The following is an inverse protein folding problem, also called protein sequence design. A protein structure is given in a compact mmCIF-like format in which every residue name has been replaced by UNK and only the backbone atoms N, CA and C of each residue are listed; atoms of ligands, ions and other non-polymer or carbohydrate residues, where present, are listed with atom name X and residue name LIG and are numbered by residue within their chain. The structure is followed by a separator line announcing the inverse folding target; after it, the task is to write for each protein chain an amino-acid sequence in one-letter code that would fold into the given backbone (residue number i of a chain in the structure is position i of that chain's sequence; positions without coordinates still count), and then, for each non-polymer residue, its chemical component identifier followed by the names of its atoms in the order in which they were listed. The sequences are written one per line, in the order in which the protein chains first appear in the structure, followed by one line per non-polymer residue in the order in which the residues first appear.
data_IF_857966642109
#
_entry.id   IF_857966642109
#
_cell.length_a   1.000
_cell.length_b   1.000
_cell.length_c   1.000
_cell.angle_alpha   90.00
_cell.angle_beta   90.00
_cell.angle_gamma   90.00
#
_symmetry.space_group_name_H-M   'P 1'
#
loop_
_entity.id
_entity.type
_entity.pdbx_description
1 polymer ?
#
# COMPACT_ATOMS: atom_id res chain seq x y z
N UNK A 1 -29.89 30.48 18.44
CA UNK A 1 -29.26 29.21 18.58
C UNK A 1 -28.08 29.24 17.32
N UNK A 2 -26.79 29.73 17.93
CA UNK A 2 -25.62 29.67 17.11
C UNK A 2 -25.22 27.99 16.80
N UNK A 3 -25.48 27.68 15.99
CA UNK A 3 -24.98 25.86 15.21
C UNK A 3 -23.68 25.83 15.30
N UNK A 4 -22.96 25.83 16.31
CA UNK A 4 -21.95 25.12 16.15
C UNK A 4 -20.97 24.51 14.83
N UNK A 5 -20.25 24.79 14.36
CA UNK A 5 -19.96 23.95 12.96
C UNK A 5 -19.49 22.69 13.28
N UNK A 6 -20.17 21.87 12.62
CA UNK A 6 -20.67 20.50 12.73
C UNK A 6 -18.87 20.05 12.52
N UNK A 7 -18.05 19.41 13.47
CA UNK A 7 -16.73 19.25 13.71
C UNK A 7 -16.43 18.35 12.68
N UNK A 8 -15.82 18.62 11.59
CA UNK A 8 -15.44 17.45 10.29
C UNK A 8 -14.83 16.45 10.80
N UNK A 9 -15.12 15.26 10.92
CA UNK A 9 -14.53 14.06 10.95
C UNK A 9 -13.48 13.54 10.46
N UNK A 10 -12.25 13.29 10.70
CA UNK A 10 -11.62 12.49 10.08
C UNK A 10 -11.46 11.75 9.11
N UNK A 11 -11.21 12.26 7.66
CA UNK A 11 -11.24 11.05 6.75
C UNK A 11 -9.90 10.90 6.21
N UNK A 12 -9.73 9.52 5.33
CA UNK A 12 -8.11 9.62 4.24
C UNK A 12 -9.06 9.50 3.31
N UNK A 13 -7.98 10.03 2.18
CA UNK A 13 -7.61 9.87 0.92
C UNK A 13 -6.65 9.26 0.15
N UNK A 14 -6.73 7.92 -0.33
CA UNK A 14 -5.65 7.53 -1.25
C UNK A 14 -5.79 8.24 -2.45
N UNK A 15 -4.58 9.16 -3.00
CA UNK A 15 -4.45 9.29 -3.55
C UNK A 15 -3.56 8.33 -4.94
N UNK A 16 -4.02 7.94 -6.15
CA UNK A 16 -2.99 7.50 -7.09
C UNK A 16 -2.42 8.19 -8.31
N UNK A 17 -1.57 8.26 -8.27
CA UNK A 17 -0.71 9.73 -8.94
C UNK A 17 -0.69 9.36 -10.61
N UNK A 18 -0.05 7.98 -10.63
CA UNK A 18 -0.08 7.02 -11.67
C UNK A 18 -1.12 6.02 -12.13
N UNK A 19 -2.07 6.47 -11.50
CA UNK A 19 -3.15 5.27 -12.10
C UNK A 19 -3.07 3.91 -11.62
N UNK A 20 -3.21 2.67 -12.47
CA UNK A 20 -2.78 1.47 -12.44
C UNK A 20 -1.37 1.84 -13.34
N UNK A 21 -0.56 2.43 -13.81
CA UNK A 21 0.77 2.32 -14.13
C UNK A 21 1.77 1.97 -13.01
N UNK A 22 2.55 0.40 -13.43
CA UNK A 22 3.37 0.36 -12.86
C UNK A 22 4.51 -0.08 -13.34
N UNK A 23 6.00 -0.51 -12.90
CA UNK A 23 7.06 -0.99 -13.88
C UNK A 23 7.08 -2.54 -13.72
N UNK A 24 6.53 -2.88 -12.57
CA UNK A 24 6.84 -4.63 -12.23
C UNK A 24 5.19 -4.93 -13.25
N UNK A 25 5.26 -5.99 -13.19
CA UNK A 25 4.17 -7.01 -13.62
C UNK A 25 3.70 -8.45 -12.48
N UNK A 26 3.31 -7.92 -10.89
CA UNK A 26 3.11 -8.52 -10.36
C UNK A 26 2.16 -9.61 -10.38
N UNK A 27 1.95 -11.26 -10.76
CA UNK A 27 0.95 -11.78 -11.06
C UNK A 27 -0.56 -11.53 -10.30
N UNK A 28 -0.06 -11.44 -9.25
CA UNK A 28 -1.56 -11.09 -8.35
C UNK A 28 -1.80 -9.36 -8.21
N UNK A 29 -1.40 -9.07 -9.11
CA UNK A 29 -1.70 -7.56 -9.04
C UNK A 29 -3.32 -7.05 -9.82
N UNK A 30 -4.16 -6.65 -8.73
CA UNK A 30 -4.87 -6.42 -9.16
C UNK A 30 -5.49 -4.98 -10.23
N UNK A 31 -4.33 -4.22 -9.59
CA UNK A 31 -4.33 -3.21 -9.92
C UNK A 31 -3.90 -2.79 -11.79
N UNK A 32 -3.52 -3.20 -12.15
CA UNK A 32 -2.56 -3.74 -13.62
C UNK A 32 -3.97 -3.71 -14.41
N UNK A 33 -4.73 -4.42 -14.07
CA UNK A 33 -6.27 -4.76 -15.07
C UNK A 33 -6.68 -3.57 -14.79
N UNK A 34 -6.90 -2.56 -14.10
CA UNK A 34 -7.38 -1.20 -13.80
C UNK A 34 -7.18 -0.26 -15.09
N UNK A 35 -6.46 -0.49 -15.77
CA UNK A 35 -6.09 0.07 -16.77
C UNK A 35 -7.02 -0.14 -18.05
N UNK A 36 -7.86 -0.97 -18.17
CA UNK A 36 -9.01 -1.00 -18.77
C UNK A 36 -10.04 -0.28 -18.70
N UNK A 37 -10.19 0.38 -17.27
CA UNK A 37 -10.94 1.02 -16.89
C UNK A 37 -10.71 2.79 -17.76
N UNK A 38 -10.06 3.59 -18.51
CA UNK A 38 -9.68 4.28 -18.34
C UNK A 38 -8.87 4.73 -20.05
N UNK A 39 -9.58 5.30 -21.54
CA UNK A 39 -9.40 5.42 -22.30
C UNK A 39 -7.92 6.25 -22.76
N UNK A 40 -7.19 6.46 -21.52
CA UNK A 40 -5.86 7.40 -21.30
C UNK A 40 -4.85 6.65 -21.56
N UNK A 41 -4.18 5.84 -22.38
CA UNK A 41 -2.68 5.63 -22.86
C UNK A 41 -1.88 5.85 -21.72
N UNK A 42 -1.93 7.41 -21.17
CA UNK A 42 -0.73 7.73 -20.00
C UNK A 42 -1.48 8.33 -19.00
N UNK A 43 -2.18 7.30 -17.67
CA UNK A 43 -2.15 7.41 -16.68
C UNK A 43 -0.86 8.44 -15.77
N UNK A 44 -2.01 9.75 -15.87
CA UNK A 44 -0.70 10.29 -15.03
C UNK A 44 -1.63 11.90 -14.26
N UNK A 45 -1.38 11.91 -13.39
CA UNK A 45 -2.01 12.94 -12.71
C UNK A 45 -1.50 14.53 -12.78
N UNK A 46 -1.99 15.77 -13.28
CA UNK A 46 -1.63 16.79 -13.80
C UNK A 46 -1.46 17.61 -12.66
N UNK A 47 -0.58 18.64 -13.00
CA UNK A 47 -0.44 19.88 -11.64
C UNK A 47 -1.52 20.05 -11.29
N UNK A 48 -2.74 20.57 -12.31
CA UNK A 48 -3.52 20.92 -12.14
C UNK A 48 -4.45 20.29 -10.99
N UNK A 49 -4.55 18.95 -11.10
CA UNK A 49 -5.20 18.27 -10.22
C UNK A 49 -4.87 18.12 -9.19
N UNK A 50 -3.59 18.03 -8.89
CA UNK A 50 -2.60 18.33 -8.08
C UNK A 50 -2.59 18.92 -7.05
N UNK A 51 -3.10 20.21 -7.37
CA UNK A 51 -3.37 21.56 -6.75
C UNK A 51 -4.36 21.49 -6.46
N UNK A 52 -5.38 21.10 -7.08
CA UNK A 52 -6.74 20.87 -6.80
C UNK A 52 -7.14 20.41 -6.06
N UNK A 53 -6.62 19.05 -5.56
CA UNK A 53 -6.71 18.55 -4.23
C UNK A 53 -5.67 18.77 -3.13
N UNK A 54 -4.65 19.17 -3.26
CA UNK A 54 -3.65 19.86 -2.15
C UNK A 54 -5.02 20.66 -1.45
N UNK A 55 -5.50 21.35 -2.19
CA UNK A 55 -6.19 22.54 -1.46
C UNK A 55 -7.65 22.16 -0.80
N UNK A 56 -7.98 21.41 -1.70
CA UNK A 56 -9.68 20.93 -1.65
C UNK A 56 -9.48 19.96 -0.11
N UNK A 57 -8.18 18.89 -0.22
CA UNK A 57 -8.23 17.59 1.14
C UNK A 57 -7.79 18.63 2.10
N UNK A 58 -6.62 19.65 2.14
CA UNK A 58 -6.42 20.85 3.30
C UNK A 58 -7.41 21.93 3.88
N UNK A 59 -8.73 22.20 2.97
CA UNK A 59 -9.03 23.08 3.25
C UNK A 59 -10.27 21.78 3.89
N UNK A 60 -11.29 21.03 3.79
CA UNK A 60 -11.65 19.99 4.20
C UNK A 60 -11.32 19.20 5.98
N UNK A 61 -9.94 19.54 6.02
CA UNK A 61 -9.28 18.60 6.91
C UNK A 61 -9.18 19.13 7.90
N UNK A 62 -9.50 18.52 9.16
CA UNK A 62 -9.39 19.37 10.35
C UNK A 62 -7.92 19.78 10.59
N UNK A 63 -7.99 20.80 11.96
CA UNK A 63 -6.81 21.20 12.53
C UNK A 63 -5.94 20.01 13.47
N UNK A 64 -4.68 20.11 13.52
CA UNK A 64 -3.70 19.40 13.78
C UNK A 64 -3.19 17.98 12.78
N UNK A 65 -3.18 16.79 12.95
CA UNK A 65 -1.98 16.07 12.29
C UNK A 65 -3.07 15.57 11.11
N UNK A 66 -2.61 15.65 9.88
CA UNK A 66 -3.06 15.41 8.40
C UNK A 66 -2.50 14.70 7.46
N UNK A 67 -2.74 13.68 7.43
CA UNK A 67 -2.29 12.53 6.47
C UNK A 67 -2.95 12.43 5.25
N UNK A 68 -1.77 12.74 3.90
CA UNK A 68 -2.18 12.60 3.05
C UNK A 68 -1.45 11.39 2.42
N UNK A 69 -1.96 10.25 1.88
CA UNK A 69 -1.68 9.35 1.04
C UNK A 69 -1.48 8.86 0.13
N UNK A 70 -0.22 8.28 -0.72
CA UNK A 70 -0.21 7.80 -2.16
C UNK A 70 0.32 6.70 -2.24
N UNK A 71 -0.67 6.39 -3.17
CA UNK A 71 -0.70 4.42 -3.49
C UNK A 71 -1.05 4.43 -5.21
N UNK A 72 -1.20 3.24 -5.43
CA UNK A 72 -1.81 2.99 -6.89
C UNK A 72 -0.76 1.97 -7.84
N UNK A 73 -0.56 1.94 -9.06
CA UNK A 73 0.46 1.33 -9.89
C UNK A 73 1.82 1.59 -9.00
N UNK A 74 2.83 2.00 -9.57
CA UNK A 74 3.76 2.47 -8.51
C UNK A 74 3.72 4.00 -8.32
N UNK A 75 3.55 4.69 -7.50
CA UNK A 75 3.75 6.40 -7.17
C UNK A 75 5.10 6.81 -7.68
N UNK A 76 6.27 6.36 -7.30
CA UNK A 76 7.49 6.77 -8.04
C UNK A 76 8.03 7.20 -9.33
N UNK A 77 6.88 6.38 -10.07
CA UNK A 77 7.00 6.29 -11.32
C UNK A 77 6.94 8.07 -12.11
N UNK A 78 6.38 8.88 -10.90
CA UNK A 78 6.05 10.37 -11.23
C UNK A 78 7.14 11.17 -10.79
N UNK A 79 8.40 10.68 -10.40
CA UNK A 79 9.65 11.25 -9.80
C UNK A 79 9.92 11.74 -8.78
N UNK A 80 10.90 12.42 -8.56
CA UNK A 80 11.02 13.66 -7.29
C UNK A 80 10.38 14.86 -7.24
N UNK A 81 10.17 15.51 -8.81
CA UNK A 81 9.59 16.92 -8.89
C UNK A 81 8.44 16.73 -8.68
N UNK A 82 7.59 15.97 -8.90
CA UNK A 82 5.89 15.65 -8.86
C UNK A 82 5.91 15.98 -7.18
N UNK A 83 6.98 15.31 -6.19
CA UNK A 83 6.67 15.12 -4.95
C UNK A 83 7.34 16.66 -4.18
N UNK A 84 8.04 17.06 -5.04
CA UNK A 84 8.61 18.06 -4.36
C UNK A 84 8.00 19.70 -4.69
N UNK A 85 7.25 19.44 -6.03
CA UNK A 85 5.82 20.36 -5.98
C UNK A 85 4.42 20.28 -5.20
N UNK A 86 4.11 18.84 -4.91
CA UNK A 86 3.51 18.28 -3.95
C UNK A 86 3.71 19.01 -2.31
N UNK A 87 5.41 19.22 -1.76
CA UNK A 87 5.18 19.74 -0.85
C UNK A 87 5.19 21.06 -0.57
N UNK A 88 5.96 21.72 -1.70
CA UNK A 88 5.43 23.48 -1.99
C UNK A 88 4.28 24.11 -1.74
N UNK A 89 3.31 22.91 -2.25
CA UNK A 89 1.49 23.03 -2.16
C UNK A 89 1.04 23.16 -0.92
N UNK A 90 1.45 22.19 -0.39
CA UNK A 90 1.21 21.88 0.89
C UNK A 90 1.53 22.79 2.04
N UNK A 91 2.63 23.58 1.62
CA UNK A 91 3.20 24.98 2.77
C UNK A 91 2.49 26.23 2.35
N UNK A 92 1.59 26.05 0.81
CA UNK A 92 0.90 27.37 0.46
C UNK A 92 -0.15 27.05 1.08
N UNK A 93 -0.93 25.99 1.08
CA UNK A 93 -2.49 25.72 1.27
C UNK A 93 -2.63 25.20 2.51
N UNK A 94 -2.25 24.76 3.43
CA UNK A 94 -1.84 24.00 4.85
C UNK A 94 -2.33 25.50 5.83
N UNK A 95 -3.31 25.40 6.69
CA UNK A 95 -3.28 26.28 7.87
C UNK A 95 -2.04 26.29 9.19
N UNK A 96 -2.09 27.18 9.50
CA UNK A 96 -0.45 27.24 10.62
C UNK A 96 -1.46 26.28 11.11
N UNK A 97 -2.39 25.68 11.50
CA UNK A 97 -2.94 25.26 13.02
C UNK A 97 -2.62 23.74 12.37
N UNK A 98 -2.53 23.34 11.14
CA UNK A 98 -2.40 21.58 10.21
C UNK A 98 -0.88 21.29 10.61
N UNK A 99 -0.73 20.02 10.43
CA UNK A 99 0.47 19.89 10.54
C UNK A 99 0.50 18.39 9.81
N UNK A 100 0.87 18.52 8.38
CA UNK A 100 0.91 18.00 6.95
C UNK A 100 2.13 16.86 6.86
N UNK A 101 1.39 15.79 7.31
CA UNK A 101 2.42 14.08 6.79
C UNK A 101 2.11 13.64 5.43
N UNK A 102 2.85 12.66 5.05
CA UNK A 102 3.23 11.96 3.78
C UNK A 102 3.51 10.48 4.30
N UNK A 103 2.44 9.49 4.00
CA UNK A 103 2.71 8.47 3.65
C UNK A 103 2.92 7.80 2.07
N UNK A 104 3.60 6.74 1.41
CA UNK A 104 3.46 6.29 0.11
C UNK A 104 3.73 4.80 0.31
N UNK A 105 2.92 4.42 -0.42
CA UNK A 105 3.03 2.60 -0.68
C UNK A 105 3.91 2.46 -1.86
N UNK A 106 4.80 1.77 -2.10
CA UNK A 106 6.20 1.58 -2.75
C UNK A 106 6.17 0.24 -3.37
N UNK A 107 6.54 -0.10 -4.52
CA UNK A 107 7.06 -1.77 -4.87
C UNK A 107 8.92 -1.45 -4.30
N UNK A 108 9.34 -0.27 -4.43
CA UNK A 108 10.38 -0.24 -3.24
C UNK A 108 12.03 0.16 -4.74
N UNK A 109 11.84 -0.64 -6.27
CA UNK A 109 12.24 -1.03 -7.12
C UNK A 109 13.31 0.61 -7.54
N UNK A 110 12.16 1.44 -7.44
CA UNK A 110 13.12 2.79 -7.64
C UNK A 110 13.44 3.79 -6.87
N UNK A 111 13.68 3.23 -5.43
CA UNK A 111 13.83 4.07 -4.88
C UNK A 111 15.69 3.79 -4.54
N UNK A 112 16.18 4.71 -4.94
CA UNK A 112 17.61 5.25 -5.06
C UNK A 112 17.72 6.34 -3.56
N UNK A 113 19.46 6.78 -3.41
CA UNK A 113 19.54 7.30 -2.10
C UNK A 113 18.87 9.01 -1.92
N UNK A 114 18.68 9.51 -3.41
CA UNK A 114 18.08 10.88 -3.47
C UNK A 114 16.61 10.91 -3.44
N UNK A 115 15.88 9.22 -3.28
CA UNK A 115 14.69 9.14 -2.81
C UNK A 115 13.99 9.33 -1.54
N UNK A 116 15.10 8.30 -0.79
CA UNK A 116 15.25 7.87 0.93
C UNK A 116 15.39 9.86 1.46
N UNK A 117 16.59 10.46 1.06
CA UNK A 117 16.58 11.71 1.41
C UNK A 117 15.41 12.47 1.36
N UNK A 118 14.55 12.74 0.32
CA UNK A 118 13.52 13.66 0.13
C UNK A 118 13.00 12.76 1.42
N UNK A 119 12.26 11.76 1.44
CA UNK A 119 11.56 10.69 2.36
C UNK A 119 11.78 11.38 3.80
N UNK A 120 13.03 11.07 3.96
CA UNK A 120 13.39 11.28 5.36
C UNK A 120 13.48 12.74 5.78
N UNK A 121 13.49 14.22 4.80
CA UNK A 121 13.33 15.34 4.78
C UNK A 121 11.88 16.02 4.85
N UNK A 122 11.68 15.38 4.53
CA UNK A 122 9.71 15.40 4.43
C UNK A 122 8.79 14.71 5.23
N UNK A 123 9.40 14.34 6.50
CA UNK A 123 8.59 13.02 6.93
C UNK A 123 8.01 12.36 6.49
N UNK A 124 8.12 11.74 5.44
CA UNK A 124 7.40 10.56 4.43
C UNK A 124 7.27 9.18 5.93
N UNK A 125 6.29 8.69 5.72
CA UNK A 125 6.08 7.37 6.55
C UNK A 125 5.99 6.34 4.98
N UNK A 126 7.04 5.44 4.63
CA UNK A 126 7.81 4.70 3.74
C UNK A 126 6.85 3.14 3.69
N UNK A 127 5.47 2.72 3.19
CA UNK A 127 5.52 1.61 3.07
C UNK A 127 6.23 0.78 1.80
N UNK A 128 6.51 -0.25 2.04
CA UNK A 128 7.65 -1.34 0.84
C UNK A 128 7.07 -2.70 1.06
N UNK A 129 6.53 -2.87 -0.12
CA UNK A 129 6.10 -4.25 -0.65
C UNK A 129 7.01 -5.53 -0.97
N UNK A 130 7.23 -6.24 0.52
CA UNK A 130 8.39 -7.40 0.66
C UNK A 130 7.25 -8.62 0.78
N UNK A 131 7.58 -9.82 0.29
CA UNK A 131 6.73 -10.84 0.27
C UNK A 131 7.43 -11.75 0.56
N UNK A 132 8.77 -11.49 1.60
CA UNK A 132 9.78 -12.53 2.17
C UNK A 132 10.82 -12.54 1.55
N UNK A 133 11.79 -13.81 2.08
CA UNK A 133 13.11 -14.03 0.80
C UNK A 133 12.76 -14.06 -0.09
N UNK A 134 13.50 -14.20 -0.76
CA UNK A 134 13.78 -14.27 -2.69
C UNK A 134 13.31 -15.12 -3.07
N UNK A 135 12.86 -16.61 -2.50
CA UNK A 135 12.24 -17.17 -4.02
C UNK A 135 10.74 -17.07 -3.50
N UNK A 136 10.12 -17.21 -2.02
CA UNK A 136 9.17 -17.05 -1.44
C UNK A 136 8.11 -14.80 -2.51
N UNK A 137 9.41 -14.45 -2.45
CA UNK A 137 9.04 -12.65 -2.73
C UNK A 137 8.71 -12.98 -4.82
N UNK A 138 9.78 -13.38 -5.14
CA UNK A 138 10.06 -14.13 -6.56
C UNK A 138 8.59 -14.85 -7.09
N UNK A 139 8.39 -15.50 -6.30
CA UNK A 139 7.03 -16.49 -6.78
C UNK A 139 6.43 -15.85 -8.34
N UNK A 140 6.21 -14.55 -7.27
CA UNK A 140 4.84 -13.64 -7.68
C UNK A 140 5.13 -12.36 -8.58
N UNK A 141 6.49 -11.54 -7.86
CA UNK A 141 6.79 -10.28 -7.39
C UNK A 141 7.56 -10.38 -9.14
N UNK A 142 6.78 -9.77 -10.04
CA UNK A 142 8.28 -10.08 -11.33
C UNK A 142 7.93 -8.60 -12.20
N UNK A 143 9.26 -8.40 -12.49
CA UNK A 143 9.10 -7.27 -13.11
C UNK A 143 8.71 -7.61 -14.56
N UNK A 144 8.39 -7.15 -15.33
CA UNK A 144 7.43 -6.63 -16.91
C UNK A 144 8.27 -7.66 -17.91
N UNK A 145 10.11 -8.19 -17.80
CA UNK A 145 10.57 -9.01 -18.29
C UNK A 145 10.41 -10.53 -17.66
N UNK A 146 9.65 -10.64 -16.50
CA UNK A 146 9.15 -12.11 -16.06
C UNK A 146 10.61 -12.51 -15.19
N UNK A 147 11.45 -11.63 -14.92
CA UNK A 147 12.29 -11.81 -13.72
C UNK A 147 12.16 -11.40 -12.33
N UNK A 148 12.44 -11.93 -10.77
CA UNK A 148 12.56 -11.84 -9.66
C UNK A 148 12.79 -10.22 -9.37
N UNK A 149 12.07 -9.42 -8.56
CA UNK A 149 12.67 -8.18 -8.26
C UNK A 149 13.04 -8.07 -6.85
N UNK A 150 13.45 -8.89 -5.96
CA UNK A 150 13.31 -8.64 -5.22
C UNK A 150 15.16 -8.33 -4.33
N UNK A 151 15.51 -8.24 -5.09
CA UNK A 151 17.12 -7.98 -5.03
C UNK A 151 17.48 -6.54 -5.64
N UNK A 152 16.11 -5.97 -5.73
CA UNK A 152 16.10 -4.66 -6.54
C UNK A 152 15.13 -3.88 -5.39
N UNK A 153 14.58 -4.58 -4.92
CA UNK A 153 13.82 -4.24 -3.41
C UNK A 153 14.40 -4.01 -1.93
N UNK A 154 14.98 -4.72 -1.96
CA UNK A 154 15.79 -4.87 -0.80
C UNK A 154 17.12 -3.78 -1.12
N UNK A 155 17.52 -3.44 -1.96
CA UNK A 155 18.99 -2.13 -2.62
C UNK A 155 17.63 -0.85 -1.96
N UNK A 156 16.44 -0.97 -2.59
CA UNK A 156 15.74 0.33 -2.18
C UNK A 156 15.59 0.44 -0.56
N UNK A 157 14.89 -0.83 0.01
CA UNK A 157 14.65 -0.79 1.42
C UNK A 157 16.26 -0.29 2.29
N UNK A 158 17.28 -0.45 1.53
CA UNK A 158 18.98 -0.39 2.56
C UNK A 158 18.76 1.26 1.98
N UNK A 159 18.31 1.75 0.85
CA UNK A 159 18.27 3.30 1.16
C UNK A 159 17.75 4.31 1.82
N UNK A 160 16.69 3.45 2.69
CA UNK A 160 15.77 4.14 3.17
C UNK A 160 15.91 4.08 4.81
N UNK A 161 16.69 2.85 4.91
CA UNK A 161 17.30 2.69 6.20
C UNK A 161 18.52 3.35 6.43
N UNK A 162 19.44 3.27 5.82
CA UNK A 162 21.08 4.40 5.50
C UNK A 162 20.30 5.82 5.66
N UNK A 163 19.09 6.29 5.18
CA UNK A 163 18.56 7.27 5.31
C UNK A 163 17.92 7.57 6.72
N UNK A 164 17.65 6.22 7.85
CA UNK A 164 16.81 6.82 8.87
C UNK A 164 15.31 6.90 8.32
N UNK A 165 14.49 6.70 7.52
CA UNK A 165 13.42 6.87 7.04
C UNK A 165 12.46 6.13 7.64
N UNK A 166 11.36 6.17 7.96
CA UNK A 166 10.33 5.55 8.18
C UNK A 166 9.54 4.55 8.10
N UNK A 167 9.86 3.11 8.16
CA UNK A 167 9.15 2.30 6.99
C UNK A 167 8.13 1.51 7.99
N UNK A 168 7.25 0.87 7.11
CA UNK A 168 6.66 -0.23 7.38
C UNK A 168 6.60 -1.46 6.41
N UNK A 169 7.10 -2.78 6.53
CA UNK A 169 6.27 -3.43 5.66
C UNK A 169 5.36 -4.78 5.09
N UNK A 170 4.75 -4.19 4.13
CA UNK A 170 3.34 -4.40 3.66
C UNK A 170 4.29 -5.99 2.75
N UNK A 171 3.59 -6.97 3.29
CA UNK A 171 3.70 -8.60 2.95
C UNK A 171 2.43 -8.84 2.52
N UNK A 172 2.25 -9.34 1.42
CA UNK A 172 1.22 -10.13 0.26
C UNK A 172 1.03 -11.55 0.52
N UNK A 173 -0.11 -12.32 1.55
CA UNK A 173 -0.01 -13.51 1.85
C UNK A 173 -0.17 -14.31 0.97
N UNK A 174 -0.13 -15.40 0.06
CA UNK A 174 -0.12 -15.86 -1.09
C UNK A 174 -0.11 -17.50 -0.73
N UNK A 175 -0.15 -18.37 -1.85
CA UNK A 175 0.27 -19.47 -2.16
C UNK A 175 1.41 -19.98 -1.55
N UNK A 176 2.36 -19.16 -2.35
CA UNK A 176 3.77 -19.53 -2.36
C UNK A 176 4.40 -19.31 -0.62
N UNK A 177 3.94 -18.25 0.07
CA UNK A 177 4.14 -18.16 1.02
C UNK A 177 3.12 -18.06 2.37
N UNK A 178 2.24 -18.79 2.33
CA UNK A 178 1.28 -19.27 3.20
C UNK A 178 1.10 -20.14 4.02
N UNK A 179 2.53 -20.99 3.89
CA UNK A 179 2.89 -21.92 5.07
C UNK A 179 4.49 -21.32 5.31
N UNK A 180 5.16 -20.44 5.43
CA UNK A 180 6.11 -19.60 5.06
C UNK A 180 6.38 -18.81 6.68
N UNK A 181 4.72 -19.10 7.90
CA UNK A 181 4.75 -17.42 8.35
C UNK A 181 6.22 -17.10 8.93
N UNK A 182 6.82 -17.96 10.22
CA UNK A 182 7.69 -17.74 10.79
C UNK A 182 8.84 -17.59 9.89
N UNK A 183 9.03 -17.91 8.98
CA UNK A 183 10.31 -17.96 7.90
C UNK A 183 10.11 -16.17 7.53
N UNK A 184 8.93 -15.53 7.21
CA UNK A 184 8.95 -14.68 6.73
C UNK A 184 8.85 -13.23 7.64
N UNK A 185 8.27 -13.34 8.70
CA UNK A 185 8.22 -12.91 9.84
C UNK A 185 9.83 -12.60 10.50
N UNK A 186 10.57 -13.80 10.64
CA UNK A 186 12.28 -13.46 11.17
C UNK A 186 13.00 -12.67 9.75
N UNK A 187 12.80 -13.50 9.04
CA UNK A 187 13.29 -12.66 7.46
C UNK A 187 13.02 -11.18 7.51
N UNK A 188 12.14 -10.65 7.92
CA UNK A 188 11.95 -9.22 8.15
C UNK A 188 12.11 -8.49 9.86
N UNK A 189 12.25 -8.94 10.93
CA UNK A 189 12.40 -8.60 12.05
C UNK A 189 14.31 -8.94 11.73
N UNK A 190 14.76 -9.87 11.84
CA UNK A 190 16.06 -10.17 12.15
C UNK A 190 17.22 -9.93 10.83
N UNK A 191 16.85 -10.29 9.86
CA UNK A 191 17.71 -9.58 8.50
C UNK A 191 17.51 -8.48 8.16
N UNK A 192 16.27 -7.62 7.79
CA UNK A 192 16.18 -6.74 7.14
C UNK A 192 16.05 -5.74 8.44
N UNK A 193 15.75 -6.24 9.73
CA UNK A 193 15.67 -5.30 11.14
C UNK A 193 14.72 -4.32 10.87
N UNK A 194 13.19 -4.63 10.02
CA UNK A 194 12.27 -4.09 10.26
C UNK A 194 11.18 -3.93 11.27
N UNK A 195 10.10 -3.21 11.71
CA UNK A 195 10.39 -2.72 13.40
C UNK A 195 8.38 -2.98 13.06
N UNK A 196 7.97 -2.43 11.55
CA UNK A 196 6.32 -2.11 11.51
C UNK A 196 6.64 -3.18 10.03
N UNK A 197 5.36 -3.67 10.45
CA UNK A 197 5.05 -5.07 9.59
C UNK A 197 3.44 -5.08 9.14
N UNK A 198 2.92 -5.79 8.30
CA UNK A 198 1.66 -5.99 7.56
C UNK A 198 1.27 -7.09 7.00
N UNK A 199 0.03 -7.90 6.95
CA UNK A 199 0.22 -8.45 6.31
C UNK A 199 -0.97 -8.96 5.25
N UNK A 200 -1.35 -8.99 4.39
CA UNK A 200 -2.32 -8.60 3.18
C UNK A 200 -2.57 -9.76 2.75
N UNK A 201 -3.83 -10.88 2.91
CA UNK A 201 -4.11 -12.36 2.41
C UNK A 201 -4.66 -11.75 0.90
N UNK A 202 -4.04 -12.45 -0.28
CA UNK A 202 -4.65 -12.74 -1.34
C UNK A 202 -5.83 -13.84 -1.26
N UNK A 203 -7.42 -12.92 -1.76
CA UNK A 203 -8.32 -13.96 -2.56
C UNK A 203 -8.45 -13.03 -3.64
N UNK A 204 -8.42 -13.73 -4.96
CA UNK A 204 -8.70 -13.34 -6.17
C UNK A 204 -9.98 -14.08 -6.31
N UNK A 205 -10.76 -13.99 -6.79
CA UNK A 205 -12.26 -14.46 -6.98
C UNK A 205 -12.79 -14.35 -8.27
N UNK A 206 -12.99 -15.00 -9.42
CA UNK A 206 -13.24 -14.91 -10.36
C UNK A 206 -14.57 -15.91 -10.94
N UNK A 207 -15.14 -15.38 -12.08
CA UNK A 207 -16.34 -17.04 -12.80
C UNK A 207 -15.33 -17.75 -12.84
N UNK A 208 -15.85 -18.88 -12.90
CA UNK A 208 -15.62 -20.22 -13.08
C UNK A 208 -15.36 -20.43 -15.10
N UNK A 209 -15.94 -19.31 -16.05
CA UNK A 209 -15.59 -19.66 -17.45
C UNK A 209 -13.95 -18.32 -17.64
N UNK A 210 -13.43 -17.71 -16.57
CA UNK A 210 -12.81 -16.65 -16.66
C UNK A 210 -11.22 -17.38 -15.89
N UNK A 211 -11.62 -18.17 -15.23
CA UNK A 211 -10.16 -18.91 -14.03
C UNK A 211 -9.25 -19.01 -14.94
N UNK A 212 -9.53 -20.16 -16.19
CA UNK A 212 -8.11 -20.02 -16.99
C UNK A 212 -7.27 -18.81 -17.45
N UNK A 213 -7.93 -18.12 -17.57
CA UNK A 213 -7.01 -16.73 -17.92
C UNK A 213 -6.89 -15.82 -16.91
N UNK A 214 -7.30 -15.89 -15.46
CA UNK A 214 -6.83 -15.14 -14.20
C UNK A 214 -5.79 -15.66 -13.64
N UNK A 215 -5.44 -17.11 -13.56
CA UNK A 215 -4.35 -17.92 -13.30
C UNK A 215 -3.05 -17.50 -14.17
N UNK A 216 -3.61 -16.68 -15.39
CA UNK A 216 -2.03 -16.18 -16.52
C UNK A 216 -1.69 -14.94 -15.79
N UNK A 217 -2.57 -14.40 -14.69
CA UNK A 217 -2.33 -12.63 -13.78
C UNK A 217 -3.22 -11.93 -14.64
N UNK A 218 -2.51 -10.72 -14.04
CA UNK A 218 -3.57 -9.28 -14.35
C UNK A 218 -3.11 -8.96 -15.35
N UNK A 219 -2.05 -9.17 -16.74
CA UNK A 219 -1.64 -8.52 -17.36
C UNK A 219 -2.65 -7.66 -18.31
N UNK A 220 -1.90 -6.69 -18.37
CA UNK A 220 -2.51 -5.59 -19.62
C UNK A 220 -2.10 -6.10 -21.07
N UNK A 221 -3.38 -6.01 -22.04
CA UNK A 221 -3.29 -6.79 -23.04
C UNK A 221 -4.25 -7.23 -23.94
N UNK A 222 -4.28 -7.76 -25.42
CA UNK A 222 -5.00 -7.70 -25.76
C UNK A 222 -6.75 -8.95 -25.00
N UNK A 223 -5.99 -9.99 -24.20
CA UNK A 223 -6.76 -10.87 -23.76
C UNK A 223 -7.24 -10.46 -22.13
N UNK A 224 -6.62 -9.43 -22.13
CA UNK A 224 -6.95 -8.82 -20.68
C UNK A 224 -8.35 -8.80 -20.03
N UNK A 225 -8.12 -9.13 -18.66
CA UNK A 225 -9.68 -9.10 -18.13
C UNK A 225 -9.52 -8.18 -16.76
N UNK A 226 -10.58 -7.62 -16.85
CA UNK A 226 -10.78 -6.74 -15.69
C UNK A 226 -10.97 -7.26 -14.43
N UNK A 227 -10.75 -7.21 -13.04
CA UNK A 227 -10.41 -7.84 -12.17
C UNK A 227 -11.70 -7.35 -11.10
N UNK A 228 -12.73 -7.70 -10.98
CA UNK A 228 -13.90 -7.41 -10.10
C UNK A 228 -14.10 -7.61 -8.53
N UNK A 229 -13.44 -8.93 -8.70
CA UNK A 229 -13.56 -9.47 -7.20
C UNK A 229 -15.14 -10.11 -7.04
N UNK A 230 -15.50 -11.14 -8.02
CA UNK A 230 -16.59 -11.34 -8.44
C UNK A 230 -16.55 -12.79 -8.56
N UNK A 231 -17.78 -13.92 -8.22
CA UNK A 231 -17.41 -15.04 -8.97
C UNK A 231 -17.49 -16.32 -7.51
N UNK A 232 -17.32 -17.87 -7.96
CA UNK A 232 -17.61 -19.06 -7.66
C UNK A 232 -16.31 -19.76 -7.21
N UNK A 233 -15.32 -19.27 -7.66
CA UNK A 233 -14.00 -19.48 -8.01
C UNK A 233 -12.47 -18.42 -7.20
N UNK A 234 -11.68 -19.11 -6.62
CA UNK A 234 -10.19 -18.65 -6.66
C UNK A 234 -9.18 -19.24 -7.32
N UNK A 235 -8.33 -18.15 -7.79
CA UNK A 235 -6.76 -18.59 -8.16
C UNK A 235 -5.94 -19.30 -7.53
N UNK A 236 -5.28 -20.04 -8.19
CA UNK A 236 -4.70 -21.13 -7.31
C UNK A 236 -3.36 -20.01 -6.81
N UNK A 237 -3.05 -18.76 -6.49
CA UNK A 237 -2.23 -17.62 -6.09
C UNK A 237 -3.03 -17.67 -4.19
N UNK A 238 -4.49 -17.83 -4.65
CA UNK A 238 -5.28 -17.38 -3.46
C UNK A 238 -4.92 -18.20 -1.97
N UNK A 239 -4.42 -17.48 -0.72
CA UNK A 239 -4.26 -18.26 0.21
C UNK A 239 -5.94 -18.84 0.82
N UNK A 240 -5.42 -19.69 1.41
CA UNK A 240 -6.85 -20.19 2.55
C UNK A 240 -7.12 -19.93 3.71
N UNK A 241 -8.06 -19.90 4.30
CA UNK A 241 -8.79 -19.22 5.28
C UNK A 241 -7.84 -19.74 6.69
N UNK A 242 -7.88 -20.79 6.43
CA UNK A 242 -6.83 -21.50 7.65
C UNK A 242 -5.29 -21.67 6.76
N UNK A 243 -4.69 -21.21 6.14
CA UNK A 243 -3.91 -21.15 5.87
C UNK A 243 -3.30 -19.85 6.38
N UNK A 244 -3.96 -18.67 6.10
CA UNK A 244 -3.57 -17.53 6.88
C UNK A 244 -3.48 -17.28 8.15
N UNK A 245 -4.69 -18.13 8.39
CA UNK A 245 -4.86 -18.22 10.21
C UNK A 245 -3.64 -18.75 10.90
N UNK A 246 -2.96 -20.17 9.80
CA UNK A 246 -1.73 -20.91 10.96
C UNK A 246 -0.54 -19.61 11.16
N UNK A 247 -1.02 -19.13 9.32
CA UNK A 247 0.55 -18.26 9.36
C UNK A 247 0.62 -16.83 9.99
N UNK A 248 -1.02 -16.50 10.50
CA UNK A 248 -0.61 -15.28 11.64
C UNK A 248 -0.67 -15.76 13.28
N UNK A 249 -1.12 -16.92 12.81
CA UNK A 249 -0.31 -17.29 14.47
C UNK A 249 0.81 -18.36 14.84
N UNK A 250 1.24 -18.86 14.00
CA UNK A 250 2.46 -19.37 14.16
C UNK A 250 3.39 -17.87 14.49
N UNK A 251 3.38 -17.08 13.82
CA UNK A 251 3.92 -15.66 14.04
C UNK A 251 3.80 -14.81 15.16
N UNK A 252 2.06 -14.66 15.66
CA UNK A 252 1.72 -13.99 17.31
C UNK A 252 2.31 -15.54 17.99
N UNK A 253 2.46 -16.32 17.45
CA UNK A 253 3.14 -17.60 19.02
C UNK A 253 4.60 -16.67 19.58
N UNK A 254 5.33 -16.50 18.44
CA UNK A 254 6.95 -16.12 18.36
C UNK A 254 6.81 -14.43 19.24
N UNK A 255 5.83 -13.95 18.72
CA UNK A 255 6.00 -12.38 18.55
C UNK A 255 5.27 -11.97 20.46
N UNK A 256 4.36 -12.39 20.74
CA UNK A 256 4.18 -12.53 22.04
C UNK A 256 5.24 -13.04 23.17
N UNK A 257 6.05 -13.43 22.81
CA UNK A 257 6.86 -13.85 23.68
C UNK A 257 7.86 -12.68 23.91
N UNK A 258 8.04 -12.16 22.80
CA UNK A 258 9.69 -12.05 22.34
C UNK A 258 9.49 -9.98 22.20
N UNK A 259 8.62 -9.88 21.39
CA UNK A 259 9.10 -8.92 20.28
C UNK A 259 7.52 -7.77 20.80
N UNK A 260 6.97 -7.98 21.98
CA UNK A 260 5.64 -7.05 22.03
C UNK A 260 6.43 -5.91 22.72
N UNK A 261 6.20 -4.79 21.66
CA UNK A 261 6.62 -3.05 22.35
C UNK A 261 7.78 -3.36 21.26
N UNK A 262 8.60 -3.72 20.53
CA UNK A 262 9.54 -3.59 20.17
C UNK A 262 9.26 -4.09 18.46
N UNK A 263 8.82 -4.88 18.10
CA UNK A 263 8.03 -5.30 16.87
C UNK A 263 6.76 -5.11 16.38
N UNK A 264 6.15 -4.06 15.68
CA UNK A 264 4.54 -4.14 15.15
C UNK A 264 3.58 -4.81 14.30
N UNK A 265 3.15 -5.59 14.49
CA UNK A 265 2.74 -6.34 13.34
C UNK A 265 0.76 -5.97 13.46
N UNK A 266 0.69 -5.18 12.48
CA UNK A 266 -0.83 -4.58 12.42
C UNK A 266 -1.83 -5.02 12.85
N UNK A 267 -1.81 -6.58 12.54
CA UNK A 267 -2.79 -7.30 12.95
C UNK A 267 -3.04 -7.53 13.72
N UNK A 268 -2.29 -7.60 14.69
CA UNK A 268 -2.04 -8.08 16.33
C UNK A 268 -2.85 -6.95 17.02
N UNK A 269 -2.14 -5.37 16.63
CA UNK A 269 -1.81 -4.18 17.40
C UNK A 269 -3.92 -4.43 16.86
N UNK A 270 -4.18 -4.25 16.15
CA UNK A 270 -5.34 -3.46 15.28
C UNK A 270 -6.65 -4.35 16.49
N UNK A 271 -6.11 -6.00 16.34
CA UNK A 271 -6.84 -6.91 17.37
C UNK A 271 -7.02 -6.52 18.46
N UNK A 272 -6.01 -5.95 19.49
CA UNK A 272 -5.81 -5.48 20.84
C UNK A 272 -6.75 -4.50 20.98
N UNK A 273 -6.31 -3.42 20.09
CA UNK A 273 -6.85 -1.99 19.62
C UNK A 273 -8.57 -2.48 20.13
N UNK A 274 -8.96 -3.68 18.91
CA UNK A 274 -10.30 -3.08 19.04
C UNK A 274 -11.13 -3.91 20.30
N UNK A 275 -10.44 -4.78 21.09
CA UNK A 275 -10.38 -5.66 22.29
C UNK A 275 -11.02 -3.97 23.16
N UNK A 276 -10.02 -3.09 23.27
CA UNK A 276 -10.98 -1.82 23.91
C UNK A 276 -11.26 -1.11 23.71
N UNK A 277 -12.11 -1.54 22.31
CA UNK A 277 -13.36 -0.64 22.26
C UNK A 277 -12.64 0.43 20.84
N UNK A 278 -11.93 0.41 20.06
CA UNK A 278 -11.07 1.49 19.44
C UNK A 278 -10.84 0.51 18.12
N UNK A 279 -11.50 0.97 17.03
CA UNK A 279 -11.08 0.34 15.77
C UNK A 279 -9.97 0.88 15.13
N UNK A 280 -8.82 0.53 14.98
CA UNK A 280 -7.60 1.55 14.13
C UNK A 280 -7.33 1.17 12.73
N UNK A 281 -8.42 0.33 12.02
CA UNK A 281 -8.22 -0.25 10.68
C UNK A 281 -9.69 -0.44 10.50
N UNK A 282 -9.84 0.30 9.26
CA UNK A 282 -11.31 1.08 8.88
C UNK A 282 -11.63 -0.51 8.74
N UNK A 283 -11.40 -1.86 7.92
CA UNK A 283 -12.06 -3.26 8.03
C UNK A 283 -12.94 -3.76 9.15
N UNK A 284 -11.93 -2.98 10.23
CA UNK A 284 -12.72 -3.52 11.62
C UNK A 284 -13.65 -2.42 12.16
N UNK A 285 -13.80 -1.53 11.57
CA UNK A 285 -14.78 -0.45 12.03
C UNK A 285 -15.76 -0.99 11.85
N UNK A 286 -16.79 -0.27 12.53
CA UNK A 286 -18.44 -0.74 12.76
C UNK A 286 -18.99 -0.03 11.39
N UNK A 287 -18.68 0.99 10.86
CA UNK A 287 -19.25 1.80 9.92
C UNK A 287 -18.09 2.17 8.95
N UNK A 288 -18.43 2.12 7.38
CA UNK A 288 -17.79 2.55 6.56
C UNK A 288 -17.98 3.85 5.46
N UNK A 289 -17.27 4.61 4.84
CA UNK A 289 -17.05 5.44 4.29
C UNK A 289 -15.90 7.03 4.97
N UNK A 290 -15.24 6.39 5.74
CA UNK A 290 -14.13 7.42 6.07
C UNK A 290 -12.77 7.50 5.30
N UNK A 291 -12.67 6.37 4.45
CA UNK A 291 -12.12 6.72 3.54
C UNK A 291 -12.06 6.27 1.99
N UNK A 292 -11.31 7.10 1.50
CA UNK A 292 -11.81 7.48 0.10
C UNK A 292 -10.29 7.03 -0.90
N UNK A 293 -10.87 6.71 -2.42
CA UNK A 293 -9.70 6.31 -3.45
C UNK A 293 -9.78 7.76 -4.21
N UNK A 294 -8.37 8.41 -4.81
CA UNK A 294 -8.66 9.17 -6.19
C UNK A 294 -7.69 8.91 -6.91
N UNK A 295 -8.05 8.92 -7.94
CA UNK A 295 -7.72 8.05 -9.18
C UNK A 295 -6.84 9.76 -9.66
N UNK A 296 -5.72 9.31 -10.83
CA UNK A 296 -5.34 10.28 -11.41
C UNK A 296 -5.45 11.80 -11.86
N UNK A 297 -6.99 11.20 -12.40
CA UNK A 297 -7.99 12.14 -12.92
C UNK A 297 -8.99 13.06 -12.39
N UNK A 298 -8.75 13.08 -10.80
CA UNK A 298 -9.34 13.76 -9.85
C UNK A 298 -10.81 12.72 -9.56
N UNK A 299 -10.98 11.84 -9.63
CA UNK A 299 -12.37 11.30 -9.79
C UNK A 299 -12.00 10.37 -8.11
N UNK A 300 -12.95 10.67 -7.46
CA UNK A 300 -13.16 10.51 -5.91
C UNK A 300 -14.25 9.17 -5.89
N UNK A 301 -14.06 7.77 -5.55
CA UNK A 301 -14.83 6.82 -4.79
C UNK A 301 -14.80 6.73 -3.29
#
# INVERSE_FOLDING_TARGET
MTHSPARALPFSVVAKPTGAACNLDCQYCFFLSKELLYDQKRQSMSEETLETYVKNFLSASPDGDVTMLWQGGEPTLRGLPFFERLIELCEKYRRPTQVVRHAIQTNGTLVTPSWASFFKENNFLVGISIDGPAPLHDAYRLNRGGHGTHSMVIRGWEHLRNADVDTNILCTVHAANEDHGLEVYRYFRDELGAQYMQFIPIVERVPREHLRQAELGWRSGSSALLYRQDGDCVTSRSTTPSSYGRFLSDIFDEWIVRDVGQVFVQDFDSSLSALFGSASVCVHAPSCGANMAMEFNGDVY
#
